data_IF_467709500434
#
_entry.id   IF_467709500434
#
_cell.length_a   1.000
_cell.length_b   1.000
_cell.length_c   1.000
_cell.angle_alpha   90.00
_cell.angle_beta   90.00
_cell.angle_gamma   90.00
#
_symmetry.space_group_name_H-M   'P 1'
#
loop_
_entity.id
_entity.type
_entity.pdbx_description
1 polymer ?
#
# COMPACT_ATOMS: atom_id res chain seq x y z
N UNK A 1 -11.78 -10.14 18.14
CA UNK A 1 -10.56 -10.63 18.87
C UNK A 1 -9.26 -9.78 18.10
N UNK A 2 -8.45 -10.13 18.64
CA UNK A 2 -7.28 -9.52 17.62
C UNK A 2 -6.84 -9.97 16.70
N UNK A 3 -6.72 -11.39 16.76
CA UNK A 3 -6.16 -12.32 15.87
C UNK A 3 -7.27 -11.85 14.56
N UNK A 4 -8.81 -11.80 14.76
CA UNK A 4 -9.84 -11.53 13.83
C UNK A 4 -9.84 -10.62 13.26
N UNK A 5 -9.20 -9.60 13.82
CA UNK A 5 -9.19 -8.46 13.50
C UNK A 5 -7.93 -8.22 12.26
N UNK A 6 -7.05 -8.89 12.58
CA UNK A 6 -5.33 -8.99 11.96
C UNK A 6 -5.34 -9.39 10.92
N UNK A 7 -6.61 -10.53 10.63
CA UNK A 7 -6.99 -11.67 9.79
C UNK A 7 -7.76 -10.64 8.59
N UNK A 8 -9.06 -9.78 9.24
CA UNK A 8 -9.19 -9.23 8.48
C UNK A 8 -8.79 -8.17 7.63
N UNK A 9 -8.03 -7.11 8.53
CA UNK A 9 -7.39 -6.31 7.68
C UNK A 9 -5.98 -6.99 6.62
N UNK A 10 -5.47 -8.47 7.30
CA UNK A 10 -4.51 -8.50 5.99
C UNK A 10 -5.34 -9.26 4.83
N UNK A 11 -6.82 -9.89 5.09
CA UNK A 11 -7.29 -10.41 3.81
C UNK A 11 -7.71 -8.65 2.80
N UNK A 12 -8.12 -8.22 3.75
CA UNK A 12 -8.08 -6.51 2.71
C UNK A 12 -6.80 -6.18 1.87
N UNK A 13 -5.71 -6.13 2.63
CA UNK A 13 -4.46 -5.98 2.20
C UNK A 13 -4.48 -6.82 0.95
N UNK A 14 -4.70 -8.23 0.78
CA UNK A 14 -4.31 -9.12 -0.47
C UNK A 14 -5.18 -9.22 -1.40
N UNK A 15 -6.24 -8.70 -1.16
CA UNK A 15 -7.12 -8.24 -1.98
C UNK A 15 -6.68 -7.08 -2.95
N UNK A 16 -6.03 -6.37 -2.18
CA UNK A 16 -5.52 -4.76 -2.99
C UNK A 16 -4.76 -5.38 -3.83
N UNK A 17 -3.57 -6.38 -2.94
CA UNK A 17 -1.96 -6.16 -3.92
C UNK A 17 -2.78 -7.31 -4.77
N UNK A 18 -3.70 -8.41 -4.88
CA UNK A 18 -4.12 -8.75 -5.82
C UNK A 18 -4.68 -8.23 -7.39
N UNK A 19 -5.27 -7.30 -7.05
CA UNK A 19 -5.71 -6.25 -7.83
C UNK A 19 -4.67 -5.34 -8.66
N UNK A 20 -3.65 -4.91 -7.66
CA UNK A 20 -2.93 -3.97 -8.47
C UNK A 20 -1.92 -4.62 -8.80
N UNK A 21 -1.22 -5.63 -8.35
CA UNK A 21 -0.58 -6.84 -9.73
C UNK A 21 -0.94 -7.43 -10.48
N UNK A 22 -2.34 -7.54 -10.66
CA UNK A 22 -2.23 -8.10 -11.61
C UNK A 22 -2.12 -7.37 -12.95
N UNK A 23 -1.90 -6.11 -13.11
CA UNK A 23 -1.68 -5.54 -14.14
C UNK A 23 -0.44 -5.28 -14.37
N UNK A 24 0.34 -6.19 -13.69
CA UNK A 24 1.81 -6.28 -13.90
C UNK A 24 2.07 -7.77 -14.61
N UNK A 25 3.19 -7.37 -15.85
CA UNK A 25 3.70 -8.09 -16.67
C UNK A 25 5.52 -8.66 -16.37
N UNK A 26 5.76 -7.22 -15.44
CA UNK A 26 7.22 -7.82 -15.50
C UNK A 26 7.63 -7.62 -13.24
N UNK A 27 8.63 -7.90 -13.22
CA UNK A 27 9.06 -8.33 -12.30
C UNK A 27 8.23 -6.29 -11.49
N UNK A 28 8.17 -6.69 -9.46
CA UNK A 28 8.11 -5.39 -9.36
C UNK A 28 8.83 -4.39 -9.27
N UNK A 29 8.75 -3.38 -9.41
CA UNK A 29 9.65 -2.19 -8.70
C UNK A 29 9.59 -1.73 -7.59
N UNK A 30 10.74 -0.60 -7.40
CA UNK A 30 10.87 -0.21 -5.68
C UNK A 30 9.21 0.94 -5.84
N UNK A 31 8.96 1.56 -6.75
CA UNK A 31 7.67 2.62 -6.61
C UNK A 31 6.48 1.32 -6.61
N UNK A 32 6.70 0.55 -7.28
CA UNK A 32 5.51 -0.67 -6.85
C UNK A 32 5.54 -1.25 -5.46
N UNK A 33 6.34 -1.24 -4.72
CA UNK A 33 6.51 -1.75 -3.37
C UNK A 33 6.09 -0.31 -2.55
N UNK A 34 6.31 1.17 -2.89
CA UNK A 34 5.66 2.04 -2.52
C UNK A 34 4.52 2.17 -2.60
N UNK A 35 3.76 1.91 -3.52
CA UNK A 35 2.23 1.49 -3.80
C UNK A 35 1.67 0.88 -2.87
N UNK A 36 2.11 -0.54 -3.03
CA UNK A 36 1.71 -1.28 -2.23
C UNK A 36 1.91 -1.34 -0.67
N UNK A 37 2.71 -0.84 0.02
CA UNK A 37 2.44 -0.23 1.23
C UNK A 37 1.59 1.10 1.42
N UNK A 38 1.08 2.09 0.47
CA UNK A 38 0.20 2.89 0.46
C UNK A 38 -1.27 1.79 0.04
N UNK A 39 -1.51 1.01 -0.25
CA UNK A 39 -2.90 -0.12 0.03
C UNK A 39 -2.79 -0.60 1.56
N UNK A 40 -1.80 -0.71 1.71
CA UNK A 40 -1.79 -1.66 3.90
C UNK A 40 -2.34 -0.64 4.46
N UNK A 41 -1.64 1.01 3.70
CA UNK A 41 -2.28 1.89 4.82
C UNK A 41 -3.82 2.75 4.15
N UNK A 42 -4.34 2.62 2.80
CA UNK A 42 -5.55 2.35 2.92
C UNK A 42 -6.75 1.27 3.67
N UNK A 43 -6.00 0.09 3.87
CA UNK A 43 -6.46 -0.86 4.15
C UNK A 43 -6.60 -0.56 5.97
N UNK A 44 -5.38 -0.03 6.30
CA UNK A 44 -6.43 0.61 7.54
C UNK A 44 -7.04 1.16 7.84
N UNK A 45 -7.44 2.25 6.89
CA UNK A 45 -8.41 2.90 7.08
C UNK A 45 -9.92 2.51 7.14
N UNK A 46 -9.71 1.14 6.44
CA UNK A 46 -11.06 0.70 6.50
C UNK A 46 -11.54 0.30 7.77
N UNK A 47 -10.94 -0.12 8.88
CA UNK A 47 -10.94 -0.69 10.27
C UNK A 47 -10.72 0.62 11.06
N UNK A 48 -9.97 1.69 10.95
CA UNK A 48 -9.73 3.02 12.12
C UNK A 48 -9.13 3.71 11.32
N UNK A 49 -9.61 4.42 10.94
CA UNK A 49 -9.36 6.02 10.40
C UNK A 49 -8.61 6.73 10.93
N UNK A 50 -7.08 6.83 11.35
CA UNK A 50 -6.60 7.57 11.99
C UNK A 50 -5.39 8.46 11.15
N UNK A 51 -4.84 9.72 11.81
CA UNK A 51 -4.82 10.48 11.04
C UNK A 51 -2.71 9.77 10.88
N UNK A 52 -2.45 9.18 11.22
CA UNK A 52 -1.24 8.45 10.85
C UNK A 52 -0.99 7.83 9.50
N UNK A 53 -2.28 6.80 9.34
CA UNK A 53 -2.34 6.59 8.40
C UNK A 53 -2.17 7.47 6.80
N UNK A 54 -2.53 8.26 7.42
CA UNK A 54 -3.05 9.59 6.05
C UNK A 54 -1.57 9.99 5.88
N UNK A 55 -0.97 10.38 6.83
CA UNK A 55 0.46 11.10 7.09
C UNK A 55 1.66 10.23 6.15
N UNK A 56 1.36 8.53 6.40
CA UNK A 56 2.22 7.82 5.82
C UNK A 56 2.01 7.45 4.23
N UNK A 57 0.64 8.01 4.04
CA UNK A 57 -0.06 7.60 2.59
C UNK A 57 0.95 8.64 1.85
N UNK A 58 0.88 9.57 2.61
CA UNK A 58 1.82 10.98 1.93
C UNK A 58 2.80 10.90 1.85
N UNK A 59 3.63 10.25 2.60
CA UNK A 59 4.84 10.09 2.58
C UNK A 59 5.45 8.92 1.76
N UNK A 60 4.89 8.08 1.43
CA UNK A 60 4.74 6.92 0.20
C UNK A 60 4.69 7.29 -0.78
N UNK A 61 3.57 8.03 -1.41
CA UNK A 61 3.55 9.17 -1.85
C UNK A 61 4.16 10.35 -2.97
N UNK A 62 5.22 10.59 -1.81
CA UNK A 62 6.30 11.49 -2.39
C UNK A 62 7.27 10.35 -2.60
N UNK A 63 7.38 9.68 -1.92
CA UNK A 63 8.59 8.58 -2.04
C UNK A 63 8.85 8.07 -3.21
N UNK A 64 7.42 7.25 -4.37
CA UNK A 64 7.40 7.18 -4.87
C UNK A 64 7.92 7.78 -6.17
N UNK A 65 6.77 8.96 -5.87
CA UNK A 65 7.37 10.36 -6.83
C UNK A 65 8.71 10.39 -7.48
N UNK A 66 9.83 10.37 -6.13
CA UNK A 66 11.22 10.69 -6.22
C UNK A 66 11.38 9.15 -6.89
N UNK A 67 11.13 8.00 -6.61
CA UNK A 67 12.00 6.80 -7.30
C UNK A 67 11.23 6.78 -8.85
N UNK A 68 10.71 7.11 -9.20
CA UNK A 68 9.72 7.35 -10.53
C UNK A 68 10.40 8.16 -11.66
N UNK A 69 11.18 9.29 -11.03
CA UNK A 69 11.96 10.09 -11.69
C UNK A 69 12.73 9.77 -12.76
N UNK A 70 13.15 9.93 -13.84
CA UNK A 70 14.06 9.49 -14.68
C UNK A 70 15.44 10.03 -14.10
N UNK A 71 16.47 9.04 -14.23
CA UNK A 71 17.66 9.47 -13.44
C UNK A 71 18.29 10.55 -14.95
N UNK A 72 19.07 11.31 -14.53
CA UNK A 72 20.00 12.61 -15.52
C UNK A 72 19.39 13.76 -15.25
#
# INVERSE_FOLDING_TARGET
SDYGDAYINHARIAALWTIYTQSKTTDLTPVDVAMMLILVKVARTMENPKNDSFVDIAGYAALASEMAKPNG
#
